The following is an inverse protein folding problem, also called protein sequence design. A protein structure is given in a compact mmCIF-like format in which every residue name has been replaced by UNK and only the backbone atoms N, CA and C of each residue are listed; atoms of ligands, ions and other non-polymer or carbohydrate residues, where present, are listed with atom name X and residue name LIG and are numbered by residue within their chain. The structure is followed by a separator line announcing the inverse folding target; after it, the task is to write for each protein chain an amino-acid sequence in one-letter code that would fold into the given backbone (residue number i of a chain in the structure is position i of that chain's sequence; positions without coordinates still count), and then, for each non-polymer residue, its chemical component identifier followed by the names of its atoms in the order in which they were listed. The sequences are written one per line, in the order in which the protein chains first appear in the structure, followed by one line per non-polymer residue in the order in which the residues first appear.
data_IF_234330712099
#
_entry.id   IF_234330712099
#
_cell.length_a   1.000
_cell.length_b   1.000
_cell.length_c   1.000
_cell.angle_alpha   90.00
_cell.angle_beta   90.00
_cell.angle_gamma   90.00
#
_symmetry.space_group_name_H-M   'P 1'
#
loop_
_entity.id
_entity.type
_entity.pdbx_description
1 polymer ?
#
# COMPACT_ATOMS: atom_id res chain seq x y z
N UNK A 1 7.00 -1.91 -11.02
CA UNK A 1 6.95 -2.41 -9.84
C UNK A 1 6.29 -1.56 -9.02
N UNK A 2 7.11 -0.49 -8.64
CA UNK A 2 6.90 0.10 -7.17
C UNK A 2 6.00 1.43 -8.39
N UNK A 3 5.15 2.12 -9.24
CA UNK A 3 4.45 2.45 -9.81
C UNK A 3 3.19 3.71 -8.82
N UNK A 4 2.51 2.36 -7.97
CA UNK A 4 2.03 3.13 -7.33
C UNK A 4 2.06 2.48 -5.05
N UNK A 5 3.07 1.89 -5.47
CA UNK A 5 3.45 1.95 -4.11
C UNK A 5 3.90 3.11 -3.46
N UNK A 6 3.46 3.41 -2.29
CA UNK A 6 3.57 5.00 -0.63
C UNK A 6 4.73 4.43 -0.24
N UNK A 7 5.35 5.52 0.48
CA UNK A 7 6.35 5.42 1.18
C UNK A 7 5.87 4.10 2.52
N UNK A 8 4.40 4.55 2.89
CA UNK A 8 3.98 3.54 4.13
C UNK A 8 4.01 1.97 3.65
N UNK A 9 3.57 1.78 2.63
CA UNK A 9 3.74 0.68 1.77
C UNK A 9 5.14 -0.69 2.09
N UNK A 10 5.87 0.29 1.66
CA UNK A 10 7.51 0.26 1.71
C UNK A 10 8.43 -0.16 3.36
N UNK A 11 7.91 1.11 3.94
CA UNK A 11 8.00 0.99 5.62
C UNK A 11 7.79 -0.75 6.17
N UNK A 12 6.23 -0.64 5.62
CA UNK A 12 5.56 -1.95 6.21
C UNK A 12 6.06 -3.01 5.90
N UNK A 13 6.11 -3.16 4.44
CA UNK A 13 7.12 -4.66 4.01
C UNK A 13 9.02 -4.56 4.91
N UNK A 14 9.64 -3.50 4.81
CA UNK A 14 10.92 -3.58 5.69
C UNK A 14 10.49 -4.26 6.98
N UNK A 15 9.31 -3.56 7.93
CA UNK A 15 9.56 -3.53 9.17
C UNK A 15 8.82 -5.18 9.13
N UNK A 16 8.29 -5.82 8.25
CA UNK A 16 7.68 -7.39 8.51
C UNK A 16 8.75 -8.05 7.83
N UNK A 17 9.80 -7.91 7.22
CA UNK A 17 11.10 -8.50 7.18
C UNK A 17 12.04 -8.38 8.07
N UNK A 18 11.43 -7.82 9.03
CA UNK A 18 12.34 -7.61 10.29
C UNK A 18 13.63 -6.50 10.25
N UNK A 19 13.58 -5.55 8.94
CA UNK A 19 14.11 -4.26 8.82
C UNK A 19 14.19 -3.78 9.49
N UNK A 20 14.59 -2.75 10.85
CA UNK A 20 14.39 -0.86 10.97
C UNK A 20 14.79 0.13 9.90
N UNK A 21 13.36 0.51 9.73
CA UNK A 21 13.62 1.39 8.76
C UNK A 21 13.66 2.68 9.36
N UNK A 22 13.93 3.51 9.56
CA UNK A 22 13.69 5.16 9.97
C UNK A 22 12.82 5.50 9.22
N UNK A 23 11.78 6.36 10.01
CA UNK A 23 10.66 7.16 9.53
C UNK A 23 10.90 8.54 8.78
N UNK A 24 12.01 8.81 8.68
CA UNK A 24 12.50 9.85 7.83
C UNK A 24 13.25 9.40 5.87
N UNK A 25 13.25 8.08 5.96
CA UNK A 25 13.51 7.92 4.76
C UNK A 25 12.53 8.15 3.50
N UNK A 26 13.02 8.48 2.42
CA UNK A 26 12.51 8.51 1.35
C UNK A 26 12.47 7.29 0.59
N UNK A 27 10.85 7.22 -0.43
CA UNK A 27 10.59 6.00 -1.14
C UNK A 27 11.92 5.64 -1.82
N UNK A 28 12.81 6.19 -2.00
CA UNK A 28 13.72 6.10 -3.00
C UNK A 28 14.77 5.40 -2.08
N UNK A 29 15.23 5.82 -1.26
CA UNK A 29 15.93 4.95 -0.06
C UNK A 29 15.13 3.72 0.58
N UNK A 30 13.72 4.02 0.97
CA UNK A 30 13.04 2.25 1.24
C UNK A 30 13.73 1.48 -0.14
N UNK A 31 13.54 1.97 -1.35
CA UNK A 31 13.63 1.04 -2.35
C UNK A 31 15.05 -0.18 -2.37
N UNK A 32 15.96 1.54 -1.74
CA UNK A 32 17.04 0.95 -2.43
C UNK A 32 17.80 0.24 -1.04
N UNK A 33 16.63 -0.18 -0.10
CA UNK A 33 17.22 -0.98 1.08
C UNK A 33 16.28 -2.32 0.69
N UNK A 34 15.09 -2.17 0.45
CA UNK A 34 14.34 -3.66 0.30
C UNK A 34 15.48 -4.12 -0.80
N UNK A 35 15.52 -3.55 -2.22
CA UNK A 35 16.38 -4.81 -3.36
C UNK A 35 17.61 -5.37 -2.97
N UNK A 36 18.05 -4.95 -2.07
CA UNK A 36 19.64 -5.71 -1.55
C UNK A 36 19.35 -6.91 -0.10
N UNK A 37 18.12 -6.50 -0.10
CA UNK A 37 17.60 -7.01 0.87
C UNK A 37 17.59 -8.42 0.84
N UNK A 38 18.20 -9.72 1.56
CA UNK A 38 18.50 -11.05 1.36
C UNK A 38 16.47 -11.52 0.98
N UNK A 39 16.08 -11.45 2.45
CA UNK A 39 14.71 -11.54 2.43
C UNK A 39 14.16 -11.19 1.14
N UNK A 40 14.31 -10.19 0.49
CA UNK A 40 13.32 -9.88 -0.95
C UNK A 40 13.87 -10.31 -2.00
N UNK A 41 15.28 -10.59 -1.82
CA UNK A 41 16.06 -11.86 -2.92
C UNK A 41 15.30 -13.12 -3.05
N UNK A 42 15.14 -13.67 -1.62
CA UNK A 42 14.42 -14.93 -1.43
C UNK A 42 13.00 -15.62 -1.90
N UNK A 43 12.70 -13.99 -0.95
CA UNK A 43 10.87 -14.05 -1.69
C UNK A 43 10.24 -12.74 -2.31
N UNK A 44 11.26 -12.75 -3.32
CA UNK A 44 10.73 -11.47 -4.24
C UNK A 44 9.34 -11.25 -4.86
N UNK A 45 8.92 -12.63 -5.32
CA UNK A 45 7.67 -12.86 -5.67
C UNK A 45 6.66 -13.05 -4.18
N UNK A 46 6.61 -13.07 -3.18
CA UNK A 46 5.74 -12.84 -1.99
C UNK A 46 6.35 -11.50 -1.84
N UNK A 47 7.11 -10.35 -1.32
CA UNK A 47 6.76 -9.06 -1.59
C UNK A 47 6.21 -8.51 -2.96
N UNK A 48 6.49 -9.00 -3.87
CA UNK A 48 5.53 -8.66 -5.18
C UNK A 48 3.69 -8.54 -4.40
N UNK A 49 3.61 -9.89 -4.77
CA UNK A 49 1.87 -10.38 -4.67
C UNK A 49 1.30 -9.32 -3.18
N UNK A 50 2.27 -9.59 -2.18
CA UNK A 50 1.85 -8.76 -0.77
C UNK A 50 1.80 -7.11 -1.59
N UNK A 51 3.08 -6.62 -2.35
CA UNK A 51 2.53 -4.64 -2.15
C UNK A 51 1.05 -4.92 -3.09
N UNK A 52 0.83 -5.43 -4.29
CA UNK A 52 -0.09 -5.71 -5.19
C UNK A 52 -1.55 -5.86 -4.36
N UNK A 53 -1.53 -6.77 -3.24
CA UNK A 53 -2.67 -6.60 -2.49
C UNK A 53 -2.69 -5.91 -1.99
N UNK A 54 -2.08 -4.81 -1.04
CA UNK A 54 -2.06 -4.02 -0.57
C UNK A 54 -2.57 -2.96 -1.02
N UNK A 55 -2.11 -2.55 -2.25
CA UNK A 55 -2.37 -1.45 -3.18
C UNK A 55 -3.66 -1.74 -3.82
N UNK A 56 -4.28 -2.90 -3.67
CA UNK A 56 -5.86 -3.49 -4.51
C UNK A 56 -6.83 -2.57 -3.39
N UNK A 57 -6.38 -3.48 -2.08
CA UNK A 57 -7.19 -3.30 -1.15
C UNK A 57 -7.64 -1.38 -0.50
N UNK A 58 -6.46 -0.95 -0.86
CA UNK A 58 -6.44 0.55 -0.35
C UNK A 58 -7.47 1.42 -1.93
N UNK A 59 -7.31 0.54 -3.04
CA UNK A 59 -8.16 1.26 -4.13
C UNK A 59 -9.43 0.93 -4.05
N UNK A 60 -9.46 -0.30 -3.35
CA UNK A 60 -10.68 -0.56 -3.75
C UNK A 60 -11.49 -0.20 -2.40
N UNK A 61 -11.06 0.02 -1.02
CA UNK A 61 -11.57 0.90 -0.08
C UNK A 61 -12.09 2.13 -0.60
N UNK A 62 -10.85 2.95 -0.68
CA UNK A 62 -11.32 4.03 -1.68
C UNK A 62 -12.41 4.20 -2.23
N UNK A 63 -12.94 3.13 -3.42
CA UNK A 63 -13.98 2.96 -4.00
C UNK A 63 -14.98 2.79 -3.83
N UNK A 64 -15.20 1.98 -2.34
CA UNK A 64 -16.47 1.67 -1.89
C UNK A 64 -16.58 3.08 -1.01
N UNK A 65 -15.67 3.73 -0.52
CA UNK A 65 -16.27 4.86 0.61
C UNK A 65 -17.36 5.75 -0.46
N UNK A 66 -16.47 6.14 -1.70
CA UNK A 66 -17.27 6.87 -2.92
C UNK A 66 -18.73 6.45 -2.62
N UNK A 67 -18.64 5.15 -2.76
CA UNK A 67 -20.03 4.41 -3.39
C UNK A 67 -20.99 4.83 -2.18
N UNK A 68 -21.05 4.43 -1.23
CA UNK A 68 -21.60 4.68 0.33
C UNK A 68 -21.62 6.15 0.37
N UNK A 69 -20.39 7.21 -0.38
CA UNK A 69 -21.49 8.82 -0.05
C UNK A 69 -22.28 8.66 -1.41
N UNK A 70 -21.70 8.34 -2.49
CA UNK A 70 -22.84 8.65 -3.33
C UNK A 70 -24.52 7.88 -3.21
N UNK A 71 -24.42 6.73 -2.58
CA UNK A 71 -25.69 5.93 -2.34
C UNK A 71 -26.15 7.34 -0.81
N UNK A 72 -25.31 7.92 0.00
CA UNK A 72 -25.82 8.28 0.77
C UNK A 72 -26.70 9.92 0.30
N UNK A 73 -25.62 9.98 -0.61
CA UNK A 73 -26.12 11.76 -0.66
C UNK A 73 -27.43 11.40 -1.58
N UNK A 74 -27.79 10.59 -2.81
CA UNK A 74 -29.09 10.06 -3.49
C UNK A 74 -30.54 9.63 -2.27
N UNK A 75 -30.27 9.49 -1.61
CA UNK A 75 -30.94 8.79 -0.56
C UNK A 75 -31.42 10.06 0.21
N UNK A 76 -30.65 11.16 0.59
CA UNK A 76 -30.90 12.35 1.22
C UNK A 76 -32.04 13.43 -0.10
N UNK A 77 -31.51 13.03 -1.35
CA UNK A 77 -32.38 13.83 -2.25
C UNK A 77 -33.88 13.19 -2.50
N UNK A 78 -33.82 12.05 -2.54
CA UNK A 78 -35.02 11.71 -2.44
C UNK A 78 -35.94 11.76 -1.58
N UNK A 79 -35.89 12.13 -0.30
CA UNK A 79 -36.46 12.23 1.21
C UNK A 79 -36.84 13.72 1.07
N UNK A 80 -36.11 15.26 0.52
CA UNK A 80 -36.53 16.26 -0.17
C UNK A 80 -38.09 16.02 -0.64
#
# INVERSE_FOLDING_TARGET
MFEKVIKEDLVMVLHEMGETVDSDLGILELKQKLLPCKAYLEEEKFVCDFLDTTIEDRMEEAERRKREECRKREECRKRE
#
